data_IF_147841637425
#
_entry.id   IF_147841637425
#
_cell.length_a   1.000
_cell.length_b   1.000
_cell.length_c   1.000
_cell.angle_alpha   90.00
_cell.angle_beta   90.00
_cell.angle_gamma   90.00
#
_symmetry.space_group_name_H-M   'P 1'
#
loop_
_entity.id
_entity.type
_entity.pdbx_description
1 polymer ?
#
# COMPACT_ATOMS: atom_id res chain seq x y z
N UNK A 1 4.96 -15.75 -20.08
CA UNK A 1 3.89 -15.41 -18.87
C UNK A 1 4.00 -16.97 -18.92
N UNK A 2 4.61 -17.19 -16.96
CA UNK A 2 4.40 -17.97 -16.86
C UNK A 2 3.04 -18.82 -16.29
N UNK A 3 3.16 -19.96 -17.05
CA UNK A 3 2.04 -21.04 -17.81
C UNK A 3 1.05 -21.74 -16.37
N UNK A 4 1.81 -21.24 -15.18
CA UNK A 4 1.29 -21.97 -13.85
C UNK A 4 1.32 -21.42 -12.89
N UNK A 5 0.66 -21.25 -11.83
CA UNK A 5 0.23 -20.74 -10.58
C UNK A 5 1.54 -22.21 -9.63
N UNK A 6 2.60 -21.34 -9.31
CA UNK A 6 2.97 -22.89 -8.48
C UNK A 6 2.62 -22.54 -6.94
N UNK A 7 2.37 -23.35 -6.30
CA UNK A 7 1.95 -23.55 -4.58
C UNK A 7 1.62 -24.89 -4.11
N UNK A 8 2.68 -25.32 -2.72
CA UNK A 8 2.46 -26.39 -2.71
C UNK A 8 1.12 -26.59 -2.17
N UNK A 9 0.48 -27.69 -2.54
CA UNK A 9 -0.91 -27.62 -2.17
C UNK A 9 -0.99 -28.11 -0.33
N UNK A 10 -0.38 -28.31 0.01
CA UNK A 10 -0.44 -28.52 1.86
C UNK A 10 -0.34 -27.31 2.32
N UNK A 11 0.43 -26.11 1.52
CA UNK A 11 1.09 -25.12 2.54
C UNK A 11 0.05 -24.52 3.42
N UNK A 12 1.21 -23.94 4.32
CA UNK A 12 -0.39 -22.85 5.39
C UNK A 12 -0.87 -21.87 4.51
N UNK A 13 -1.89 -21.37 4.76
CA UNK A 13 -2.60 -20.01 4.07
C UNK A 13 -1.76 -18.79 4.30
N UNK A 14 -1.02 -18.32 5.08
CA UNK A 14 0.15 -17.47 5.16
C UNK A 14 1.32 -17.89 4.05
N UNK A 15 1.42 -18.94 3.69
CA UNK A 15 2.71 -19.38 2.56
C UNK A 15 1.81 -19.76 1.52
N UNK A 16 0.86 -19.80 1.26
CA UNK A 16 0.20 -19.61 -0.26
C UNK A 16 0.00 -18.43 -0.82
N UNK A 17 -0.07 -17.62 0.52
CA UNK A 17 -0.61 -15.76 0.13
C UNK A 17 0.97 -15.32 -0.30
N UNK A 18 2.27 -15.34 0.79
CA UNK A 18 3.30 -14.87 0.25
C UNK A 18 3.88 -15.66 -0.93
N UNK A 19 3.69 -17.19 -1.47
CA UNK A 19 3.91 -16.92 -2.87
C UNK A 19 3.00 -16.72 -3.47
N UNK A 20 2.23 -16.88 -3.46
CA UNK A 20 1.19 -15.75 -4.66
C UNK A 20 1.21 -14.61 -5.01
N UNK A 21 1.14 -13.60 -4.12
CA UNK A 21 1.44 -12.10 -4.48
C UNK A 21 2.42 -12.43 -5.12
N UNK A 22 3.50 -12.26 -5.45
CA UNK A 22 4.86 -11.68 -6.28
C UNK A 22 4.34 -12.65 -7.71
N UNK A 23 3.82 -13.62 -7.42
CA UNK A 23 3.43 -14.22 -9.13
C UNK A 23 1.89 -13.21 -9.61
N UNK A 24 0.98 -13.11 -8.62
CA UNK A 24 -0.04 -12.21 -9.05
C UNK A 24 0.89 -10.82 -9.89
N UNK A 25 1.85 -10.22 -8.84
CA UNK A 25 2.64 -8.84 -9.34
C UNK A 25 3.10 -9.23 -10.61
N UNK A 26 3.73 -10.28 -11.15
CA UNK A 26 4.46 -10.68 -12.49
C UNK A 26 3.75 -11.10 -13.37
N UNK A 27 2.17 -11.44 -12.83
CA UNK A 27 0.83 -12.01 -14.02
C UNK A 27 0.66 -10.38 -15.01
N UNK A 28 0.21 -9.17 -13.66
CA UNK A 28 -0.49 -8.33 -14.60
C UNK A 28 0.54 -7.05 -14.63
N UNK A 29 2.20 -7.06 -14.16
CA UNK A 29 2.91 -6.26 -14.78
C UNK A 29 3.46 -5.82 -15.99
N UNK A 30 2.34 -6.36 -17.13
CA UNK A 30 3.14 -6.05 -18.18
C UNK A 30 1.81 -5.75 -19.01
N UNK A 31 0.22 -5.62 -18.29
CA UNK A 31 -0.62 -5.57 -19.10
C UNK A 31 -1.49 -4.27 -18.33
N UNK A 32 -2.07 -3.33 -19.58
CA UNK A 32 -2.44 -2.07 -19.07
C UNK A 32 -4.03 -2.27 -19.25
N UNK A 33 -4.57 -3.44 -19.84
CA UNK A 33 -6.28 -3.85 -20.00
C UNK A 33 -6.38 -3.54 -18.56
N UNK A 34 -6.98 -2.65 -17.70
CA UNK A 34 -7.63 -2.98 -16.23
C UNK A 34 -8.14 -4.82 -15.90
N UNK A 35 -9.27 -4.89 -16.97
CA UNK A 35 -10.34 -5.73 -17.07
C UNK A 35 -9.42 -7.32 -17.19
N UNK A 36 -8.29 -7.48 -17.76
CA UNK A 36 -7.73 -8.69 -18.05
C UNK A 36 -6.50 -8.66 -16.76
N UNK A 37 -6.77 -7.49 -15.97
CA UNK A 37 -5.54 -7.82 -14.68
C UNK A 37 -6.27 -8.45 -13.39
N UNK A 38 -7.51 -7.11 -13.66
CA UNK A 38 -8.66 -8.20 -12.49
C UNK A 38 -9.35 -9.72 -12.75
N UNK A 39 -9.57 -9.71 -14.01
CA UNK A 39 -9.91 -11.46 -14.45
C UNK A 39 -8.97 -12.13 -13.57
N UNK A 40 -7.70 -11.91 -14.26
CA UNK A 40 -6.29 -12.26 -13.59
C UNK A 40 -6.07 -13.35 -12.21
N UNK A 41 -6.51 -11.60 -11.42
CA UNK A 41 -5.74 -11.83 -9.87
C UNK A 41 -7.48 -12.72 -9.43
N UNK A 42 -8.41 -12.32 -9.94
CA UNK A 42 -9.54 -13.11 -9.67
C UNK A 42 -9.16 -15.00 -9.44
N UNK A 43 -9.26 -15.09 -10.78
CA UNK A 43 -9.08 -16.75 -11.52
C UNK A 43 -7.35 -17.07 -10.23
N UNK A 44 -7.02 -16.14 -10.03
CA UNK A 44 -5.65 -16.79 -9.03
C UNK A 44 -5.94 -16.91 -7.80
N UNK A 45 -6.67 -16.43 -7.44
CA UNK A 45 -6.80 -16.44 -5.87
C UNK A 45 -8.08 -17.59 -5.76
N UNK A 46 -9.01 -17.47 -6.87
CA UNK A 46 -10.09 -18.77 -6.57
C UNK A 46 -9.31 -20.23 -6.81
N UNK A 47 -8.64 -19.95 -7.54
CA UNK A 47 -7.23 -21.34 -7.98
C UNK A 47 -6.67 -22.05 -7.15
N UNK A 48 -6.25 -20.83 -6.08
CA UNK A 48 -5.41 -21.04 -4.85
C UNK A 48 -5.82 -21.65 -3.38
N UNK A 49 -6.92 -21.12 -3.70
CA UNK A 49 -7.57 -21.15 -2.52
C UNK A 49 -9.05 -21.32 -2.17
N UNK A 50 -9.86 -21.44 -3.79
CA UNK A 50 -10.65 -21.98 -3.63
C UNK A 50 -11.99 -21.79 -3.08
N UNK A 51 -12.09 -19.58 -3.08
CA UNK A 51 -12.84 -18.93 -2.21
C UNK A 51 -14.40 -19.55 -2.80
N UNK A 52 -15.24 -19.40 -2.35
CA UNK A 52 -16.60 -19.39 -2.85
C UNK A 52 -16.95 -18.47 -3.75
N UNK A 53 -16.57 -17.63 -3.29
CA UNK A 53 -16.55 -15.90 -4.42
C UNK A 53 -15.79 -15.09 -4.31
N UNK A 54 -14.91 -14.79 -5.15
CA UNK A 54 -13.95 -13.80 -5.38
C UNK A 54 -13.82 -13.13 -6.57
N UNK A 55 -13.70 -11.57 -6.29
CA UNK A 55 -13.68 -10.64 -7.42
C UNK A 55 -13.95 -9.56 -6.99
N UNK A 56 -14.62 -8.52 -7.97
CA UNK A 56 -14.27 -7.20 -7.76
C UNK A 56 -15.41 -6.44 -8.09
N UNK A 57 -15.80 -5.31 -7.26
CA UNK A 57 -16.85 -4.13 -8.33
C UNK A 57 -16.13 -2.33 -8.05
N UNK A 58 -16.21 -2.38 -9.14
CA UNK A 58 -15.78 -0.78 -9.27
C UNK A 58 -16.73 0.47 -9.03
N UNK A 59 -16.05 1.35 -8.97
CA UNK A 59 -16.90 2.64 -9.03
C UNK A 59 -17.55 3.23 -10.18
N UNK A 60 -18.91 3.24 -10.51
CA UNK A 60 -19.28 3.86 -11.73
C UNK A 60 -19.17 5.06 -12.08
N UNK A 61 -18.22 5.18 -13.11
CA UNK A 61 -17.92 7.12 -13.50
C UNK A 61 -18.95 7.24 -14.06
N UNK A 62 -20.09 6.52 -14.39
CA UNK A 62 -21.19 7.48 -15.19
C UNK A 62 -22.33 7.70 -13.84
N UNK A 63 -22.35 7.19 -12.79
CA UNK A 63 -23.30 7.20 -11.47
C UNK A 63 -22.40 6.82 -10.20
N UNK A 64 -21.70 8.26 -9.57
CA UNK A 64 -20.76 8.16 -8.82
C UNK A 64 -21.13 7.43 -7.15
N UNK A 65 -22.48 6.92 -7.37
CA UNK A 65 -23.31 6.26 -5.85
C UNK A 65 -23.21 5.28 -5.74
N UNK A 66 -22.73 4.43 -7.11
CA UNK A 66 -23.18 2.61 -7.43
C UNK A 66 -21.48 2.71 -7.45
N UNK A 67 -21.62 1.09 -6.70
CA UNK A 67 -20.50 -0.22 -7.53
C UNK A 67 -21.16 -0.69 -8.41
N UNK A 68 -20.18 -1.22 -9.51
CA UNK A 68 -20.65 -1.94 -11.02
C UNK A 68 -20.04 -2.63 -10.67
N UNK A 69 -20.44 -4.04 -10.85
CA UNK A 69 -19.62 -5.45 -10.72
C UNK A 69 -19.00 -5.71 -11.69
N UNK A 70 -17.51 -5.83 -11.47
CA UNK A 70 -16.33 -6.02 -12.01
C UNK A 70 -16.44 -7.51 -12.09
N UNK A 71 -14.70 -8.03 -12.69
CA UNK A 71 -14.18 -9.62 -12.91
C UNK A 71 -14.69 -10.24 -11.57
N UNK A 72 -15.03 -11.18 -11.61
CA UNK A 72 -14.80 -12.32 -10.65
C UNK A 72 -14.96 -13.71 -10.74
N UNK A 73 -14.91 -14.87 -9.73
CA UNK A 73 -15.00 -16.16 -10.17
C UNK A 73 -15.99 -16.59 -9.04
N UNK A 74 -17.10 -17.35 -9.05
CA UNK A 74 -18.00 -17.86 -8.27
C UNK A 74 -19.61 -17.72 -8.79
N UNK A 75 -20.71 -17.72 -8.05
CA UNK A 75 -21.73 -17.97 -9.00
C UNK A 75 -22.15 -16.52 -8.98
N UNK A 76 -23.25 -16.46 -9.84
CA UNK A 76 -24.13 -15.18 -10.45
C UNK A 76 -24.16 -14.37 -9.16
N UNK A 77 -23.99 -12.70 -9.11
CA UNK A 77 -23.50 -11.80 -8.25
C UNK A 77 -24.59 -10.58 -8.42
N UNK A 78 -24.88 -9.68 -7.26
CA UNK A 78 -25.93 -8.67 -7.67
C UNK A 78 -24.88 -7.72 -9.03
N UNK A 79 -25.64 -6.83 -9.60
CA UNK A 79 -24.18 -6.30 -10.39
C UNK A 79 -24.24 -4.54 -10.24
N UNK A 80 -25.50 -3.94 -9.06
CA UNK A 80 -24.95 -3.07 -8.46
C UNK A 80 -24.97 -2.39 -7.05
N UNK A 81 -24.18 -2.15 -6.41
CA UNK A 81 -24.54 -2.04 -5.02
C UNK A 81 -24.59 -0.09 -4.78
N UNK A 82 -24.88 0.22 -3.97
CA UNK A 82 -25.52 1.68 -3.40
C UNK A 82 -24.15 1.25 -2.51
N UNK A 83 -23.58 3.33 -2.44
CA UNK A 83 -22.69 3.34 -0.88
C UNK A 83 -23.11 3.31 0.36
N UNK A 84 -22.73 2.44 1.24
CA UNK A 84 -22.86 2.58 2.44
C UNK A 84 -24.19 1.32 2.54
N UNK A 85 -24.86 0.47 1.72
CA UNK A 85 -25.29 -0.80 1.42
C UNK A 85 -24.70 -2.19 1.28
N UNK A 86 -25.22 -2.77 2.13
CA UNK A 86 -24.38 -4.17 2.41
C UNK A 86 -22.26 -3.83 2.99
N UNK A 87 -22.01 -5.67 3.12
CA UNK A 87 -20.45 -4.77 3.39
C UNK A 87 -19.75 -4.09 2.42
N UNK A 88 -20.34 -4.45 1.07
CA UNK A 88 -19.44 -3.99 0.15
C UNK A 88 -19.25 -2.27 0.08
N UNK A 89 -20.53 -1.92 -0.04
CA UNK A 89 -21.08 -0.31 0.12
C UNK A 89 -20.10 0.41 1.22
N UNK A 90 -20.92 -0.58 2.76
CA UNK A 90 -19.61 -0.15 3.81
C UNK A 90 -18.18 0.20 3.45
N UNK A 91 -17.81 -0.72 3.11
CA UNK A 91 -16.33 -1.08 3.24
C UNK A 91 -15.58 0.53 2.05
N UNK A 92 -16.78 0.77 0.67
CA UNK A 92 -16.51 1.51 0.45
C UNK A 92 -16.55 3.34 0.78
N UNK A 93 -17.59 3.24 1.63
CA UNK A 93 -18.36 4.96 2.66
C UNK A 93 -17.27 5.18 3.23
N UNK A 94 -16.47 4.15 4.72
CA UNK A 94 -15.84 4.23 5.36
C UNK A 94 -14.42 4.15 5.05
N UNK A 95 -14.56 3.57 3.84
CA UNK A 95 -13.00 3.95 2.90
C UNK A 95 -12.01 2.58 4.28
N UNK A 96 -12.80 1.65 4.45
CA UNK A 96 -11.68 0.39 5.67
C UNK A 96 -12.31 -1.06 4.83
N UNK A 97 -11.17 -1.56 5.03
CA UNK A 97 -10.95 -3.21 4.90
C UNK A 97 -12.36 -3.85 6.42
N UNK A 98 -13.22 -4.69 5.98
CA UNK A 98 -14.28 -5.05 6.64
C UNK A 98 -14.09 -6.65 6.67
N UNK A 99 -13.73 -7.00 8.01
CA UNK A 99 -13.57 -8.18 8.18
C UNK A 99 -15.05 -9.19 9.10
N UNK A 100 -15.98 -9.57 8.55
CA UNK A 100 -16.83 -10.10 8.59
C UNK A 100 -17.32 -11.64 8.93
N UNK A 101 -17.20 -11.82 10.31
CA UNK A 101 -17.51 -13.54 10.10
C UNK A 101 -18.85 -14.18 10.35
N UNK A 102 -19.36 -13.38 10.38
CA UNK A 102 -21.17 -13.76 10.39
C UNK A 102 -22.27 -12.47 9.41
N UNK A 103 -22.24 -13.03 8.17
CA UNK A 103 -22.65 -11.86 7.71
C UNK A 103 -24.41 -11.22 7.44
N UNK A 104 -25.17 -12.17 8.45
CA UNK A 104 -26.23 -11.94 8.65
C UNK A 104 -26.86 -11.36 10.02
N UNK A 105 -25.41 -11.21 10.81
CA UNK A 105 -25.13 -9.92 11.41
C UNK A 105 -24.77 -8.37 11.26
N UNK A 106 -23.90 -8.60 9.93
CA UNK A 106 -24.02 -7.19 9.26
C UNK A 106 -25.07 -6.13 9.29
N UNK A 107 -24.71 -5.08 10.15
CA UNK A 107 -25.78 -3.83 9.73
C UNK A 107 -26.34 -3.20 8.58
N UNK A 108 -27.28 -3.37 8.04
CA UNK A 108 -27.39 -2.97 6.63
C UNK A 108 -26.96 -3.94 5.58
N UNK A 109 -26.99 -5.38 5.98
CA UNK A 109 -26.68 -6.50 5.05
C UNK A 109 -28.14 -6.46 3.82
N UNK A 110 -27.15 -6.42 2.33
CA UNK A 110 -27.80 -6.89 1.17
C UNK A 110 -27.08 -8.31 0.96
N UNK A 111 -27.70 -9.37 1.22
CA UNK A 111 -27.30 -10.75 0.54
C UNK A 111 -27.58 -10.69 -0.60
N UNK A 112 -26.77 -10.88 -1.38
CA UNK A 112 -26.56 -10.80 -2.87
C UNK A 112 -26.36 -12.57 -3.00
N UNK A 113 -26.17 -13.25 -2.29
CA UNK A 113 -26.66 -15.07 -2.20
C UNK A 113 -27.02 -15.09 -0.83
N UNK A 114 -27.75 -16.09 -0.58
CA UNK A 114 -28.32 -16.90 0.78
C UNK A 114 -27.65 -17.69 1.32
N UNK A 115 -26.10 -18.22 0.19
CA UNK A 115 -25.14 -19.10 0.89
C UNK A 115 -23.57 -18.53 1.21
N UNK A 116 -23.82 -17.19 1.29
CA UNK A 116 -22.45 -16.22 1.82
C UNK A 116 -22.87 -16.39 3.53
N UNK A 117 -21.55 -16.60 3.79
CA UNK A 117 -21.93 -16.69 5.82
C UNK A 117 -20.70 -15.63 6.24
N UNK A 118 -20.02 -15.47 5.93
CA UNK A 118 -18.59 -14.43 5.69
C UNK A 118 -18.14 -13.85 5.09
N UNK A 119 -17.35 -12.90 5.21
CA UNK A 119 -16.94 -11.78 3.82
C UNK A 119 -15.72 -11.07 4.40
N UNK A 120 -14.89 -10.78 3.68
CA UNK A 120 -14.03 -9.54 3.70
C UNK A 120 -13.99 -9.02 2.31
N UNK A 121 -14.01 -7.72 2.81
CA UNK A 121 -13.63 -6.79 1.63
C UNK A 121 -12.72 -5.57 2.02
N UNK A 122 -12.24 -5.07 0.94
CA UNK A 122 -10.94 -4.44 0.85
C UNK A 122 -11.05 -3.41 0.04
N UNK A 123 -11.25 -2.34 0.20
CA UNK A 123 -11.03 -1.43 -0.44
C UNK A 123 -9.50 -0.95 -1.72
N UNK A 124 -10.09 -0.63 -2.81
CA UNK A 124 -9.29 0.14 -3.28
C UNK A 124 -9.19 1.21 -3.99
N UNK A 125 -7.76 2.03 -4.01
CA UNK A 125 -7.91 3.55 -4.06
C UNK A 125 -7.18 3.69 -5.34
N UNK A 126 -7.96 4.62 -5.66
CA UNK A 126 -7.26 5.40 -6.98
C UNK A 126 -6.76 6.98 -6.25
N UNK A 127 -6.49 8.30 -7.10
CA UNK A 127 -6.67 9.32 -6.17
C UNK A 127 -7.35 10.14 -5.39
N UNK A 128 -8.19 10.14 -5.69
CA UNK A 128 -9.52 10.97 -5.24
C UNK A 128 -10.26 10.31 -4.47
N UNK A 129 -9.54 8.66 -4.11
CA UNK A 129 -10.84 7.56 -2.87
C UNK A 129 -10.77 6.64 -3.50
N UNK A 130 -11.56 5.68 -3.09
CA UNK A 130 -12.02 4.67 -3.14
C UNK A 130 -12.60 4.60 -4.62
N UNK A 131 -11.88 3.74 -5.56
CA UNK A 131 -12.59 3.14 -6.59
C UNK A 131 -13.39 2.02 -7.07
N UNK A 132 -12.92 1.26 -6.40
CA UNK A 132 -13.79 0.25 -6.51
C UNK A 132 -13.26 -0.61 -5.32
N UNK A 133 -13.99 -2.22 -4.94
CA UNK A 133 -13.21 -2.85 -3.84
C UNK A 133 -12.92 -4.42 -4.06
N UNK A 134 -12.24 -5.24 -3.80
CA UNK A 134 -11.84 -6.36 -4.00
C UNK A 134 -13.02 -7.46 -2.52
N UNK A 135 -13.54 -8.04 -3.31
CA UNK A 135 -14.61 -8.98 -2.32
C UNK A 135 -14.28 -10.40 -2.46
N UNK A 136 -14.74 -11.11 -1.05
CA UNK A 136 -14.36 -12.39 -0.63
C UNK A 136 -15.29 -13.03 -0.02
N UNK A 137 -15.63 -14.17 -0.59
CA UNK A 137 -17.61 -14.66 0.66
C UNK A 137 -16.56 -15.54 0.78
N UNK A 138 -16.98 -16.32 1.65
CA UNK A 138 -17.22 -17.70 1.69
C UNK A 138 -19.05 -18.45 2.35
N UNK A 139 -18.79 -19.83 2.50
CA UNK A 139 -20.14 -20.51 2.72
C UNK A 139 -20.28 -21.18 4.31
N UNK A 140 -18.56 -20.61 4.57
CA UNK A 140 -18.64 -20.92 6.12
C UNK A 140 -18.45 -19.72 6.90
N UNK A 141 -19.22 -19.87 8.26
CA UNK A 141 -18.76 -18.77 9.47
C UNK A 141 -17.26 -18.41 9.39
N UNK A 142 -16.78 -17.52 9.68
CA UNK A 142 -15.63 -17.32 10.14
C UNK A 142 -14.31 -17.72 9.40
N UNK A 143 -14.40 -18.05 8.13
CA UNK A 143 -13.62 -18.31 7.56
C UNK A 143 -12.35 -17.30 7.14
N UNK A 144 -12.64 -16.38 7.46
CA UNK A 144 -11.58 -15.10 7.03
C UNK A 144 -10.94 -14.55 8.20
N UNK A 145 -9.59 -14.25 8.02
CA UNK A 145 -8.72 -13.73 9.86
C UNK A 145 -7.86 -12.63 9.26
N UNK A 146 -6.90 -12.12 10.44
CA UNK A 146 -6.35 -11.59 9.49
C UNK A 146 -5.39 -11.17 9.30
N UNK A 147 -4.94 -12.89 8.76
CA UNK A 147 -4.03 -13.43 7.55
C UNK A 147 -4.07 -13.21 6.38
N UNK A 148 -5.70 -13.21 6.38
CA UNK A 148 -6.33 -12.74 5.02
C UNK A 148 -6.57 -11.46 5.12
N UNK A 149 -6.60 -10.73 5.68
CA UNK A 149 -6.77 -9.15 6.06
C UNK A 149 -5.50 -8.42 5.33
N UNK A 150 -4.33 -8.88 6.37
CA UNK A 150 -2.92 -8.52 5.98
C UNK A 150 -2.68 -8.55 4.55
N UNK A 151 -3.04 -9.98 4.03
CA UNK A 151 -2.31 -10.41 2.72
C UNK A 151 -3.07 -9.26 1.49
N UNK A 152 -4.17 -9.74 1.62
CA UNK A 152 -5.32 -8.49 0.22
C UNK A 152 -4.89 -7.15 1.04
N UNK A 153 -4.73 -6.99 1.93
CA UNK A 153 -4.03 -5.46 1.67
C UNK A 153 -2.93 -5.04 0.73
N UNK A 154 -1.91 -6.15 1.39
CA UNK A 154 -0.57 -6.28 0.46
C UNK A 154 -0.91 -6.50 -1.35
N UNK A 155 -1.76 -7.42 -1.02
CA UNK A 155 -2.02 -7.57 -3.15
C UNK A 155 -2.67 -6.31 -3.35
N UNK A 156 -3.77 -5.31 -2.72
CA UNK A 156 -3.95 -4.23 -2.69
C UNK A 156 -3.25 -3.08 -3.50
N UNK A 157 -1.68 -3.28 -2.94
CA UNK A 157 -1.11 -2.24 -3.53
C UNK A 157 -0.49 -2.46 -4.49
N UNK A 158 -0.42 -3.95 -4.97
CA UNK A 158 -0.09 -4.23 -6.51
C UNK A 158 -1.22 -3.80 -7.27
N UNK A 159 -2.77 -3.76 -7.43
CA UNK A 159 -3.87 -3.15 -7.82
C UNK A 159 -3.68 -2.13 -7.94
N UNK A 160 -3.77 -1.41 -6.85
CA UNK A 160 -3.69 0.50 -6.78
C UNK A 160 -2.57 0.63 -8.02
N UNK A 161 -1.40 0.48 -8.48
CA UNK A 161 -0.42 0.42 -9.16
C UNK A 161 -1.00 -0.02 -10.48
N UNK A 162 -2.05 -0.54 -11.28
CA UNK A 162 -2.40 -0.77 -11.74
C UNK A 162 -3.60 -0.12 -12.36
N UNK A 163 -4.16 0.29 -11.40
CA UNK A 163 -5.47 1.21 -11.39
C UNK A 163 -5.06 2.59 -11.67
N UNK A 164 -3.55 3.17 -11.10
CA UNK A 164 -3.02 4.29 -11.01
C UNK A 164 -2.97 4.84 -12.96
N UNK A 165 -2.96 3.73 -14.05
CA UNK A 165 -2.59 3.65 -14.62
C UNK A 165 -3.48 4.97 -16.07
N UNK A 166 -4.17 6.34 -15.52
CA UNK A 166 -4.69 7.33 -15.92
C UNK A 166 -3.42 8.44 -15.21
N UNK A 167 -2.66 8.27 -14.65
CA UNK A 167 -1.84 9.15 -14.60
C UNK A 167 -0.47 9.24 -14.24
N UNK A 168 0.62 9.42 -14.99
CA UNK A 168 2.05 9.13 -14.82
C UNK A 168 2.33 9.91 -13.85
N UNK A 169 3.36 9.76 -12.05
CA UNK A 169 3.25 10.49 -11.57
C UNK A 169 5.04 10.88 -11.78
N UNK A 170 4.42 12.36 -12.25
CA UNK A 170 5.81 13.23 -12.62
C UNK A 170 6.23 13.94 -11.61
N UNK A 171 7.80 14.39 -11.98
CA UNK A 171 8.07 15.49 -11.20
C UNK A 171 7.04 16.72 -11.24
N UNK A 172 6.88 17.57 -10.62
CA UNK A 172 6.66 18.74 -10.59
C UNK A 172 7.73 19.70 -10.58
N UNK A 173 8.05 20.11 -11.76
CA UNK A 173 8.93 21.29 -12.70
C UNK A 173 8.59 22.61 -11.39
N UNK A 174 7.91 23.07 -11.17
CA UNK A 174 8.07 24.41 -9.99
C UNK A 174 8.25 24.01 -8.96
N UNK A 175 8.73 22.63 -8.31
CA UNK A 175 9.28 22.57 -6.90
C UNK A 175 10.76 22.55 -6.66
N UNK A 176 11.53 22.92 -5.93
CA UNK A 176 12.50 22.88 -5.56
C UNK A 176 12.81 22.30 -4.23
N UNK A 177 13.37 21.14 -3.79
CA UNK A 177 13.78 20.69 -2.55
C UNK A 177 14.34 21.35 -1.92
N UNK A 178 13.92 21.89 -0.41
CA UNK A 178 14.16 23.02 0.32
C UNK A 178 15.81 21.82 0.82
N UNK A 179 16.60 22.03 1.40
CA UNK A 179 17.87 21.74 1.59
C UNK A 179 18.71 22.62 2.57
N UNK A 180 18.03 22.25 3.74
CA UNK A 180 18.22 23.25 5.31
C UNK A 180 18.86 22.39 6.24
N UNK A 181 19.66 21.66 6.15
CA UNK A 181 20.01 21.15 7.36
C UNK A 181 19.80 19.93 8.14
N UNK A 182 20.01 19.81 9.56
CA UNK A 182 19.06 18.64 10.29
C UNK A 182 18.01 19.69 10.71
N UNK A 183 16.67 19.02 10.58
CA UNK A 183 15.79 19.49 11.51
C UNK A 183 14.38 19.36 10.52
N UNK A 184 13.57 19.63 11.37
CA UNK A 184 11.82 20.02 10.07
C UNK A 184 11.31 21.31 10.93
N UNK A 185 10.50 22.10 9.54
CA UNK A 185 10.38 23.52 10.41
C UNK A 185 9.65 24.12 11.13
N UNK A 186 10.61 24.40 12.34
CA UNK A 186 10.01 25.22 13.65
C UNK A 186 11.58 24.60 14.55
N UNK A 187 12.06 23.43 14.45
CA UNK A 187 13.20 23.03 14.91
C UNK A 187 14.62 22.86 13.96
N UNK A 188 15.50 23.38 14.35
CA UNK A 188 16.89 23.06 13.79
C UNK A 188 17.74 22.67 14.68
N UNK A 189 18.19 21.31 14.31
CA UNK A 189 19.81 21.50 15.31
C UNK A 189 20.69 22.10 14.66
N UNK A 190 20.88 22.86 15.25
CA UNK A 190 22.43 23.25 15.49
C UNK A 190 23.79 22.81 15.92
N UNK A 191 24.52 22.12 14.61
CA UNK A 191 25.94 21.52 14.47
C UNK A 191 26.54 22.61 14.39
N UNK A 192 26.67 23.77 14.68
CA UNK A 192 27.82 24.67 14.02
C UNK A 192 28.93 24.99 15.67
N UNK A 193 28.53 24.40 16.09
CA UNK A 193 29.48 24.51 17.84
C UNK A 193 29.71 23.09 18.12
N UNK A 194 29.45 21.87 17.31
CA UNK A 194 30.00 20.84 17.53
C UNK A 194 31.00 20.29 16.33
N UNK A 195 31.68 19.02 16.70
CA UNK A 195 32.48 18.38 15.74
C UNK A 195 31.75 17.66 14.85
N UNK A 196 30.23 17.67 14.80
CA UNK A 196 29.57 16.64 13.60
C UNK A 196 29.42 18.07 12.49
N UNK A 197 29.72 18.54 12.10
CA UNK A 197 29.16 19.84 10.65
C UNK A 197 29.25 18.90 9.38
N UNK A 198 29.72 18.00 9.53
CA UNK A 198 29.70 16.80 8.36
C UNK A 198 28.20 16.02 8.60
N UNK A 199 27.52 16.01 9.88
CA UNK A 199 26.14 15.11 9.57
C UNK A 199 25.26 16.41 8.54
N UNK A 200 24.78 17.37 8.61
CA UNK A 200 24.83 18.74 7.77
C UNK A 200 24.72 17.85 5.88
N UNK A 201 25.36 17.36 5.59
CA UNK A 201 25.99 16.87 4.32
C UNK A 201 24.84 15.93 3.39
N UNK A 202 24.48 14.57 4.99
CA UNK A 202 23.75 13.83 5.27
C UNK A 202 22.04 14.14 5.35
N UNK A 203 21.81 15.01 6.10
CA UNK A 203 20.78 15.68 5.71
C UNK A 203 20.24 16.42 4.56
N UNK A 204 21.13 17.56 4.44
CA UNK A 204 20.84 17.65 3.07
C UNK A 204 20.65 16.56 1.97
N UNK A 205 21.22 15.64 1.88
CA UNK A 205 21.40 14.68 1.27
C UNK A 205 19.48 14.08 1.10
N UNK A 206 19.57 13.91 2.39
CA UNK A 206 18.20 13.07 3.35
C UNK A 206 16.92 13.93 2.11
N UNK A 207 17.03 15.48 2.88
CA UNK A 207 15.73 16.47 2.32
C UNK A 207 15.68 16.29 1.08
N UNK A 208 16.92 16.37 -0.21
CA UNK A 208 16.92 15.85 -1.55
C UNK A 208 16.22 14.81 -2.11
N UNK A 209 16.43 13.90 -0.99
CA UNK A 209 15.91 12.33 -1.57
C UNK A 209 13.88 12.28 -1.15
N UNK A 210 13.58 13.13 0.25
CA UNK A 210 12.52 13.27 0.62
C UNK A 210 11.86 14.33 -0.58
N UNK A 211 12.32 15.37 -0.95
CA UNK A 211 11.74 16.19 -2.10
C UNK A 211 11.95 15.76 -3.35
N UNK A 212 12.33 14.47 -3.55
CA UNK A 212 12.53 13.94 -5.21
C UNK A 212 10.99 13.31 -5.11
N UNK A 213 10.45 13.44 -6.43
CA UNK A 213 9.28 12.55 -6.57
C UNK A 213 9.23 11.21 -6.59
N UNK A 214 8.83 11.14 -6.65
CA UNK A 214 8.77 8.86 -6.47
C UNK A 214 9.63 8.39 -5.90
N UNK A 215 10.29 8.93 -5.27
CA UNK A 215 11.38 8.36 -4.71
C UNK A 215 10.87 7.01 -2.82
N UNK A 216 11.59 6.29 -2.93
CA UNK A 216 11.57 4.77 -1.60
C UNK A 216 12.25 5.92 0.05
N UNK A 217 10.51 5.86 0.74
CA UNK A 217 11.21 6.40 1.77
C UNK A 217 12.32 5.64 2.39
N UNK A 218 11.91 4.26 2.26
CA UNK A 218 13.04 3.87 3.15
C UNK A 218 14.61 3.37 2.64
N UNK A 219 14.39 3.61 1.20
CA UNK A 219 15.80 4.14 0.62
C UNK A 219 16.51 4.84 1.01
N UNK A 220 15.53 6.31 1.00
CA UNK A 220 16.35 7.24 1.35
C UNK A 220 16.81 7.26 3.09
N UNK A 221 15.80 6.90 3.79
CA UNK A 221 16.42 6.51 5.17
C UNK A 221 17.81 5.78 5.43
N UNK A 222 17.43 4.48 4.33
CA UNK A 222 18.97 3.45 4.48
C UNK A 222 20.30 4.31 3.75
N UNK A 223 20.06 4.90 2.81
CA UNK A 223 21.05 5.69 2.80
C UNK A 223 21.74 7.46 3.67
N UNK A 224 20.79 7.85 4.33
CA UNK A 224 20.97 8.63 5.28
C UNK A 224 21.58 8.00 6.54
N UNK A 225 20.97 6.46 6.46
CA UNK A 225 21.66 5.99 7.58
C UNK A 225 23.02 5.76 7.67
N UNK A 226 23.39 5.10 6.60
CA UNK A 226 25.02 4.84 5.71
C UNK A 226 26.02 6.10 5.87
N UNK A 227 25.28 7.27 5.14
CA UNK A 227 25.97 8.69 5.54
C UNK A 227 26.39 9.23 6.74
N UNK A 228 25.14 8.43 7.75
CA UNK A 228 26.05 8.96 9.12
C UNK A 228 27.06 8.11 9.70
N UNK A 229 26.81 6.85 9.52
CA UNK A 229 28.02 6.27 9.86
C UNK A 229 28.81 6.23 9.13
N UNK A 230 29.17 6.56 7.74
CA UNK A 230 30.27 6.68 7.29
C UNK A 230 30.85 7.83 7.84
N UNK A 231 30.42 9.33 7.91
CA UNK A 231 31.12 10.19 8.62
C UNK A 231 31.68 9.84 10.04
N UNK A 232 31.46 8.94 11.10
CA UNK A 232 31.70 8.59 12.01
C UNK A 232 33.19 8.10 12.19
N UNK A 233 33.10 6.79 10.76
CA UNK A 233 34.82 6.57 10.09
C UNK A 233 35.77 6.99 10.36
N UNK A 234 35.35 8.28 9.91
CA UNK A 234 36.56 9.15 9.79
C UNK A 234 37.67 10.15 11.01
N UNK A 235 36.74 9.81 12.69
CA UNK A 235 36.98 10.05 13.57
C UNK A 235 37.58 9.42 14.53
N UNK A 236 38.40 9.51 15.31
CA UNK A 236 39.34 8.66 16.37
C UNK A 236 38.61 8.90 17.43
N UNK A 237 39.06 7.25 18.16
CA UNK A 237 38.45 6.91 19.32
C UNK A 237 36.88 7.56 20.14
N UNK A 238 37.47 8.93 21.30
CA UNK A 238 36.53 9.38 22.21
C UNK A 238 35.45 9.86 21.22
N UNK A 239 35.79 10.51 19.84
CA UNK A 239 34.91 11.43 19.04
C UNK A 239 34.26 10.39 18.36
N UNK A 240 35.04 9.37 18.36
CA UNK A 240 34.09 8.23 17.12
C UNK A 240 32.90 7.77 17.94
N UNK A 241 32.51 7.64 19.32
CA UNK A 241 32.11 6.86 20.27
C UNK A 241 30.40 7.95 20.06
N UNK A 242 30.94 9.14 20.17
CA UNK A 242 29.75 10.52 20.36
C UNK A 242 29.26 10.32 18.93
N UNK A 243 29.94 10.41 17.80
CA UNK A 243 29.52 10.51 16.73
C UNK A 243 28.40 9.38 16.34
N UNK A 244 28.69 8.24 16.92
CA UNK A 244 27.50 6.88 15.96
C UNK A 244 26.57 7.19 17.57
N UNK A 245 26.82 7.45 18.34
CA UNK A 245 25.24 7.85 18.86
C UNK A 245 24.66 8.90 18.76
N UNK A 246 25.16 9.77 18.30
CA UNK A 246 24.83 10.42 18.00
C UNK A 246 23.72 10.87 16.61
N UNK A 247 24.60 9.77 15.54
CA UNK A 247 23.81 9.30 14.46
C UNK A 247 22.94 8.23 14.64
N UNK A 248 23.01 7.68 15.83
CA UNK A 248 22.07 6.45 15.57
C UNK A 248 20.47 7.22 16.31
N UNK A 249 20.99 8.05 16.77
CA UNK A 249 19.70 9.06 17.58
C UNK A 249 19.06 9.93 16.11
N UNK A 250 19.61 10.56 15.37
CA UNK A 250 18.97 11.13 14.22
C UNK A 250 18.37 10.04 13.47
N UNK A 251 18.95 9.06 13.67
CA UNK A 251 18.35 7.65 12.40
C UNK A 251 17.00 7.05 13.01
N UNK A 252 16.95 7.05 14.30
CA UNK A 252 15.94 6.54 14.92
C UNK A 252 14.75 8.06 15.06
N UNK A 253 15.18 9.47 14.86
CA UNK A 253 13.97 10.46 14.93
C UNK A 253 13.25 10.15 13.69
N UNK A 254 14.09 10.10 12.36
CA UNK A 254 13.88 9.66 10.97
C UNK A 254 13.45 8.44 11.12
N UNK A 255 13.15 7.23 11.55
CA UNK A 255 12.57 6.54 11.64
C UNK A 255 11.44 6.50 12.39
N UNK A 256 11.06 7.17 13.39
CA UNK A 256 9.76 7.69 14.31
C UNK A 256 8.93 8.76 13.77
N UNK A 257 9.50 9.99 13.26
CA UNK A 257 8.41 10.95 12.78
C UNK A 257 8.85 11.14 11.16
N UNK A 258 9.67 10.74 10.38
CA UNK A 258 9.78 10.75 8.80
C UNK A 258 8.77 10.52 8.34
N UNK A 259 8.06 9.46 8.54
CA UNK A 259 6.60 8.98 7.73
C UNK A 259 6.02 10.42 7.34
N UNK A 260 5.65 11.20 8.10
CA UNK A 260 4.62 12.42 8.03
C UNK A 260 5.55 13.67 6.39
N UNK A 261 6.86 14.02 7.30
CA UNK A 261 7.48 15.25 6.38
C UNK A 261 7.80 14.00 4.81
N UNK A 262 8.28 13.08 4.72
CA UNK A 262 8.08 12.07 4.18
C UNK A 262 7.03 12.09 2.27
N UNK A 263 5.48 11.80 3.34
CA UNK A 263 4.31 12.55 2.39
C UNK A 263 4.42 13.63 2.05
N UNK A 264 4.16 14.80 2.86
CA UNK A 264 4.27 16.13 2.82
C UNK A 264 5.26 16.64 1.59
N UNK A 265 6.16 16.09 1.75
CA UNK A 265 7.25 16.33 0.63
C UNK A 265 7.02 15.73 -0.84
N UNK A 266 6.15 14.70 -0.76
CA UNK A 266 6.20 14.37 -1.81
C UNK A 266 4.74 14.34 -2.55
N UNK A 267 3.70 15.34 -1.84
CA UNK A 267 2.54 15.57 -1.98
C UNK A 267 3.02 17.09 -3.01
N UNK A 268 4.29 18.07 -2.56
CA UNK A 268 4.66 18.65 -3.06
C UNK A 268 5.65 18.76 -4.33
N UNK A 269 6.65 17.66 -4.80
CA UNK A 269 7.79 17.15 -5.06
C UNK A 269 6.85 16.43 -6.28
N UNK A 270 5.30 16.06 -6.30
CA UNK A 270 4.92 15.08 -7.34
C UNK A 270 3.56 15.71 -7.82
N UNK A 271 3.58 15.57 -9.15
CA UNK A 271 2.11 15.86 -9.81
C UNK A 271 1.51 14.52 -10.80
N UNK A 272 0.39 14.89 -10.28
CA UNK A 272 -0.04 13.19 -11.53
C UNK A 272 -0.59 13.88 -12.94
N UNK A 273 -0.02 14.08 -13.93
CA UNK A 273 -0.42 14.24 -15.31
C UNK A 273 -1.25 12.69 -16.09
#
# INVERSE_FOLDING_TARGET
MPESIKIAENSSKQTKYFELIPQIKSLIENEKNLYANLANISAALKQVFNFWWVGFYLVDSESEQELVLGPFQGPIACTRIKSGRGVCGASWKEQKTFLVPDVDKFPGHIACSSLSRSEIVVPIFGKDGVIGVLDVDSEFLDNFDSIDQQSFKSSRNEVNKNFALNGELQSNSSYIPLVNGCGSDGFRIDFSEKKFHLFNMCCNAHDLCYGTCGTNKIECDLNFKNCLESVCELLKNNSKHDCIFNGKMMYGLVTIFGCENFQESQTTACICK
#
